data_IF_230093653546
#
_entry.id   IF_230093653546
#
_cell.length_a   1.000
_cell.length_b   1.000
_cell.length_c   1.000
_cell.angle_alpha   90.00
_cell.angle_beta   90.00
_cell.angle_gamma   90.00
#
_symmetry.space_group_name_H-M   'P 1'
#
loop_
_entity.id
_entity.type
_entity.pdbx_description
1 polymer ?
#
# COMPACT_ATOMS: atom_id res chain seq x y z
N UNK A 1 30.34 -3.61 68.61
CA UNK A 1 30.01 -5.13 68.36
C UNK A 1 29.62 -5.81 67.46
N UNK A 2 29.65 -5.55 66.39
CA UNK A 2 30.29 -6.18 65.79
C UNK A 2 30.11 -8.09 66.05
N UNK A 3 29.16 -8.93 64.54
CA UNK A 3 29.40 -10.00 64.40
C UNK A 3 27.97 -10.23 63.11
N UNK A 4 27.99 -11.21 62.32
CA UNK A 4 28.95 -11.57 61.03
C UNK A 4 28.25 -11.88 60.06
N UNK A 5 29.21 -12.04 58.83
CA UNK A 5 28.82 -12.94 57.70
C UNK A 5 28.85 -14.29 57.88
N UNK A 6 28.34 -15.05 57.42
CA UNK A 6 29.36 -15.82 56.36
C UNK A 6 28.91 -15.67 54.71
N UNK A 7 29.24 -16.25 53.88
CA UNK A 7 28.74 -16.20 52.34
C UNK A 7 29.61 -17.53 51.88
N UNK A 8 28.80 -18.13 50.61
CA UNK A 8 28.95 -18.80 50.18
C UNK A 8 27.69 -19.07 48.94
N UNK A 9 27.98 -19.51 47.77
CA UNK A 9 29.15 -19.64 46.72
C UNK A 9 29.05 -20.41 45.67
N UNK A 10 29.15 -19.73 44.30
CA UNK A 10 29.18 -19.04 43.13
C UNK A 10 29.51 -20.25 42.18
N UNK A 11 28.55 -21.26 41.38
CA UNK A 11 28.81 -21.61 40.15
C UNK A 11 27.35 -21.33 39.55
N UNK A 12 26.52 -21.21 37.93
CA UNK A 12 28.22 -21.15 37.16
C UNK A 12 27.76 -21.96 35.78
N UNK A 13 27.41 -21.11 34.91
CA UNK A 13 27.06 -21.49 33.32
C UNK A 13 25.18 -21.94 33.19
N UNK A 14 24.98 -21.55 31.81
CA UNK A 14 23.48 -22.13 31.61
C UNK A 14 22.93 -21.26 31.19
N UNK A 15 23.36 -20.10 30.06
CA UNK A 15 22.48 -19.08 28.99
C UNK A 15 22.16 -20.07 27.52
N UNK A 16 21.34 -20.72 27.42
CA UNK A 16 20.64 -20.85 26.27
C UNK A 16 19.66 -20.03 25.47
N UNK A 17 20.79 -19.25 24.51
CA UNK A 17 20.21 -18.84 23.50
C UNK A 17 19.51 -19.35 22.34
N UNK A 18 18.60 -18.90 22.09
CA UNK A 18 17.30 -19.42 21.21
C UNK A 18 17.24 -18.44 19.94
N UNK A 19 18.44 -18.27 19.48
CA UNK A 19 18.51 -17.37 18.29
C UNK A 19 17.84 -17.58 16.75
N UNK A 20 16.73 -17.25 16.74
CA UNK A 20 15.95 -17.07 15.81
C UNK A 20 16.25 -16.60 14.48
N UNK A 21 16.64 -16.75 13.57
CA UNK A 21 17.79 -17.23 12.76
C UNK A 21 16.88 -16.03 11.73
N UNK A 22 17.39 -14.88 10.84
CA UNK A 22 16.96 -14.09 9.50
C UNK A 22 16.19 -15.38 8.77
N UNK A 23 16.13 -16.06 8.81
CA UNK A 23 15.72 -17.12 7.71
C UNK A 23 13.85 -17.05 7.60
N UNK A 24 13.37 -17.12 8.55
CA UNK A 24 11.73 -16.89 8.64
C UNK A 24 11.22 -15.36 8.42
N UNK A 25 12.14 -14.26 8.30
CA UNK A 25 11.64 -12.83 8.08
C UNK A 25 11.88 -12.84 6.64
N UNK A 26 12.82 -13.92 5.62
CA UNK A 26 13.09 -14.37 4.32
C UNK A 26 11.51 -14.82 3.56
N UNK A 27 11.08 -15.70 4.30
CA UNK A 27 9.62 -16.13 3.68
C UNK A 27 8.54 -15.83 3.60
N UNK A 28 8.36 -14.91 4.42
CA UNK A 28 7.41 -13.53 4.67
C UNK A 28 7.25 -13.29 3.03
N UNK A 29 8.18 -12.22 2.62
CA UNK A 29 8.74 -11.80 1.31
C UNK A 29 8.53 -13.02 -0.09
N UNK A 30 8.90 -13.75 0.30
CA UNK A 30 8.54 -15.21 -0.88
C UNK A 30 6.94 -15.63 -0.99
N UNK A 31 6.17 -15.14 0.24
CA UNK A 31 4.86 -15.67 0.64
C UNK A 31 4.27 -14.47 -0.57
N UNK A 32 4.74 -13.18 -0.55
CA UNK A 32 3.99 -12.21 -1.03
C UNK A 32 3.53 -12.27 -2.73
N UNK A 33 4.74 -12.71 -3.38
CA UNK A 33 4.24 -13.20 -4.83
C UNK A 33 3.39 -14.06 -5.21
N UNK A 34 3.20 -15.27 -4.16
CA UNK A 34 2.97 -16.21 -4.26
C UNK A 34 1.26 -16.61 -4.08
N UNK A 35 0.74 -15.44 -3.21
CA UNK A 35 -0.78 -15.39 -3.05
C UNK A 35 -1.36 -14.16 -3.87
N UNK A 36 -0.45 -13.29 -5.12
CA UNK A 36 -0.62 -12.65 -6.16
C UNK A 36 -1.28 -13.63 -7.61
N UNK A 37 -0.37 -14.46 -7.71
CA UNK A 37 -0.49 -15.67 -8.92
C UNK A 37 -1.46 -16.08 -8.50
N UNK A 38 -2.50 -16.50 -7.46
CA UNK A 38 -3.08 -17.48 -7.00
C UNK A 38 -4.57 -17.02 -7.80
N UNK A 39 -4.60 -15.50 -7.38
CA UNK A 39 -5.68 -15.20 -7.21
C UNK A 39 -6.27 -14.11 -8.43
N UNK A 40 -6.69 -15.32 -9.24
CA UNK A 40 -7.34 -14.52 -10.94
C UNK A 40 -8.68 -15.26 -10.95
N UNK A 41 -9.96 -14.51 -10.52
CA UNK A 41 -11.29 -15.34 -11.16
C UNK A 41 -11.66 -15.27 -12.63
N UNK A 42 -11.28 -16.26 -12.94
CA UNK A 42 -12.05 -16.83 -14.33
C UNK A 42 -13.78 -16.54 -14.60
N UNK A 43 -13.64 -15.15 -15.24
CA UNK A 43 -15.31 -14.94 -15.81
C UNK A 43 -15.30 -15.56 -17.25
N UNK A 44 -16.75 -17.01 -17.19
CA UNK A 44 -17.51 -17.58 -17.75
C UNK A 44 -18.06 -16.89 -18.93
N UNK A 45 -18.00 -16.79 -20.14
CA UNK A 45 -18.39 -16.23 -21.35
C UNK A 45 -19.83 -17.11 -21.79
N UNK A 46 -21.07 -17.11 -21.52
CA UNK A 46 -21.86 -17.12 -22.17
C UNK A 46 -21.89 -17.47 -23.84
N UNK A 47 -22.53 -18.82 -24.44
CA UNK A 47 -22.39 -18.49 -26.03
C UNK A 47 -23.97 -18.91 -26.16
N UNK A 48 -24.39 -17.97 -26.95
CA UNK A 48 -25.77 -18.03 -27.98
C UNK A 48 -25.83 -18.55 -28.53
N UNK A 49 -26.96 -19.54 -29.19
CA UNK A 49 -27.44 -20.53 -30.58
C UNK A 49 -27.35 -19.85 -31.49
N UNK A 50 -26.71 -20.88 -33.05
CA UNK A 50 -27.28 -20.38 -33.85
C UNK A 50 -26.64 -21.29 -35.10
N UNK A 51 -27.61 -22.12 -35.33
CA UNK A 51 -27.32 -23.10 -37.12
C UNK A 51 -27.94 -22.16 -37.79
N UNK A 52 -27.58 -23.14 -39.22
CA UNK A 52 -27.10 -24.16 -40.00
C UNK A 52 -26.46 -23.72 -41.32
N UNK A 53 -26.13 -25.42 -41.68
CA UNK A 53 -26.00 -25.90 -42.59
C UNK A 53 -25.18 -25.31 -44.43
N UNK A 54 -24.10 -25.39 -44.78
CA UNK A 54 -23.82 -26.33 -45.85
C UNK A 54 -23.69 -25.84 -47.21
N UNK A 55 -22.68 -26.22 -48.27
CA UNK A 55 -21.16 -26.27 -48.79
C UNK A 55 -20.84 -26.14 -50.30
N UNK A 56 -19.86 -25.94 -50.47
CA UNK A 56 -19.43 -26.47 -51.84
C UNK A 56 -17.32 -25.99 -51.86
N UNK A 57 -16.57 -26.64 -52.68
CA UNK A 57 -15.25 -26.57 -52.91
C UNK A 57 -14.89 -27.23 -54.24
N UNK A 58 -13.67 -27.16 -55.01
CA UNK A 58 -12.60 -27.08 -54.03
C UNK A 58 -11.75 -26.23 -54.41
N UNK A 59 -9.71 -26.79 -54.59
CA UNK A 59 -8.83 -26.30 -55.26
C UNK A 59 -8.11 -24.82 -55.63
N UNK A 60 -6.84 -24.55 -55.90
CA UNK A 60 -5.69 -25.72 -55.62
C UNK A 60 -4.26 -24.70 -55.74
N UNK A 61 -3.26 -25.03 -55.41
CA UNK A 61 -1.69 -24.85 -55.62
C UNK A 61 -0.81 -23.74 -55.32
N UNK A 62 0.28 -24.00 -54.87
CA UNK A 62 1.68 -23.43 -55.15
C UNK A 62 2.47 -22.04 -55.26
N UNK A 63 3.29 -22.07 -55.15
CA UNK A 63 4.77 -20.59 -54.39
C UNK A 63 4.90 -19.94 -55.50
N UNK A 64 5.48 -18.48 -55.29
CA UNK A 64 6.39 -17.71 -55.96
C UNK A 64 7.19 -17.06 -55.00
N UNK A 65 8.47 -16.69 -54.71
CA UNK A 65 9.19 -15.49 -54.63
C UNK A 65 10.06 -15.58 -55.92
N UNK A 66 11.24 -14.50 -56.03
CA UNK A 66 11.36 -13.20 -55.00
C UNK A 66 11.51 -11.91 -56.35
N UNK A 67 12.07 -11.53 -56.66
CA UNK A 67 13.62 -10.53 -55.88
C UNK A 67 13.45 -9.00 -55.68
N UNK A 68 14.90 -8.51 -55.35
CA UNK A 68 15.86 -7.28 -54.55
C UNK A 68 16.18 -6.50 -55.89
N UNK A 69 16.51 -5.02 -55.19
CA UNK A 69 17.62 -4.26 -55.48
C UNK A 69 17.17 -3.31 -54.28
N UNK A 70 18.21 -2.33 -53.98
CA UNK A 70 20.10 -2.92 -54.34
C UNK A 70 20.76 -1.08 -53.54
N UNK A 71 22.05 -1.83 -53.43
CA UNK A 71 22.97 -0.38 -53.25
C UNK A 71 23.57 -0.11 -51.69
N UNK A 72 24.64 0.37 -51.38
CA UNK A 72 25.55 0.60 -49.72
C UNK A 72 27.01 1.79 -50.39
N UNK A 73 27.26 2.25 -49.17
CA UNK A 73 28.45 2.76 -49.11
C UNK A 73 29.03 3.42 -47.63
N UNK A 74 30.16 2.85 -47.03
CA UNK A 74 30.67 3.54 -46.08
C UNK A 74 30.88 4.79 -45.36
N UNK A 75 31.37 5.36 -44.33
CA UNK A 75 32.76 5.10 -43.91
C UNK A 75 32.67 5.04 -41.93
N UNK A 76 33.63 4.95 -41.34
CA UNK A 76 33.80 4.42 -40.18
C UNK A 76 34.52 6.27 -39.02
N UNK A 77 34.41 5.94 -38.43
CA UNK A 77 35.22 6.65 -36.75
C UNK A 77 35.66 5.88 -35.53
N UNK A 78 36.26 5.72 -34.99
CA UNK A 78 36.58 5.26 -33.20
C UNK A 78 37.69 5.83 -33.04
N UNK A 79 37.40 6.19 -31.81
CA UNK A 79 38.80 6.93 -30.46
C UNK A 79 38.43 6.22 -29.34
N UNK A 80 39.01 6.03 -28.92
CA UNK A 80 39.54 5.66 -27.30
C UNK A 80 40.90 6.82 -26.62
N UNK A 81 40.52 7.14 -25.86
CA UNK A 81 41.48 7.80 -24.98
C UNK A 81 41.32 7.81 -23.38
N UNK A 82 43.10 7.11 -22.41
CA UNK A 82 42.22 6.56 -21.72
C UNK A 82 43.90 7.88 -21.07
N UNK A 83 43.94 7.74 -19.57
CA UNK A 83 45.08 8.34 -18.63
C UNK A 83 45.02 8.56 -17.19
N UNK A 84 45.32 7.84 -16.51
CA UNK A 84 45.63 8.86 -14.84
C UNK A 84 46.69 9.57 -14.77
N UNK A 85 46.26 10.72 -13.84
CA UNK A 85 47.19 10.45 -13.04
C UNK A 85 47.06 11.61 -11.67
N UNK A 86 47.31 11.54 -10.56
CA UNK A 86 46.80 10.82 -9.42
C UNK A 86 46.52 12.32 -7.84
N UNK A 87 45.39 11.54 -7.31
CA UNK A 87 45.87 12.39 -5.65
C UNK A 87 44.92 11.79 -4.58
N UNK A 88 45.70 11.90 -3.48
CA UNK A 88 45.36 10.87 -2.43
C UNK A 88 44.88 12.21 -0.96
N UNK A 89 43.52 11.85 -0.79
CA UNK A 89 43.27 12.44 0.44
C UNK A 89 42.82 11.29 1.46
N UNK A 90 43.45 11.17 2.51
CA UNK A 90 43.32 10.16 3.57
C UNK A 90 41.77 11.01 4.50
N UNK A 91 41.15 9.76 4.57
CA UNK A 91 39.54 10.33 4.98
C UNK A 91 39.06 9.22 5.84
N UNK A 92 39.59 9.29 6.80
CA UNK A 92 39.22 8.81 8.68
C UNK A 92 38.22 8.22 8.71
N UNK A 93 38.27 6.94 8.92
CA UNK A 93 37.55 5.66 8.99
C UNK A 93 36.70 5.85 10.65
N UNK A 94 35.15 6.15 9.34
CA UNK A 94 34.10 6.67 9.79
C UNK A 94 33.34 5.01 10.03
N UNK A 95 33.51 5.05 12.10
CA UNK A 95 33.05 4.24 12.54
C UNK A 95 31.54 3.60 12.52
N UNK A 96 31.43 2.64 12.07
CA UNK A 96 29.98 2.14 11.53
C UNK A 96 29.59 2.00 13.27
N UNK A 97 28.66 2.93 13.80
CA UNK A 97 28.33 3.01 14.65
C UNK A 97 26.84 1.86 14.56
N UNK A 98 27.14 0.55 14.70
CA UNK A 98 26.16 -0.32 14.45
C UNK A 98 25.09 0.40 15.46
N UNK A 99 23.75 1.11 15.35
CA UNK A 99 22.61 1.02 15.96
C UNK A 99 21.97 -0.07 16.20
N UNK A 100 22.01 -0.46 17.55
CA UNK A 100 21.14 -1.46 17.52
C UNK A 100 19.28 -1.58 16.90
N UNK A 101 19.73 -2.36 15.84
CA UNK A 101 18.35 -2.35 15.38
C UNK A 101 17.11 -2.01 15.56
N UNK A 102 16.92 -0.59 15.09
CA UNK A 102 15.74 0.29 15.78
C UNK A 102 14.03 -1.41 14.92
N UNK A 103 13.96 -2.31 15.80
CA UNK A 103 12.73 -3.42 15.25
C UNK A 103 11.47 -2.14 14.35
N UNK A 104 11.24 -1.96 13.47
CA UNK A 104 10.44 -1.54 13.09
C UNK A 104 8.83 -1.80 13.54
N UNK A 105 8.28 -1.06 14.42
CA UNK A 105 7.01 -1.44 14.65
C UNK A 105 5.54 -1.94 13.80
N UNK A 106 5.41 -2.50 14.27
CA UNK A 106 3.87 -3.25 13.50
C UNK A 106 2.78 -2.29 12.42
N UNK A 107 2.92 -0.71 13.46
CA UNK A 107 1.98 0.07 12.91
C UNK A 107 2.81 0.80 11.64
N UNK A 108 4.56 0.66 11.56
CA UNK A 108 4.87 1.43 10.19
C UNK A 108 5.38 0.76 9.41
N UNK A 109 5.76 -0.72 9.99
CA UNK A 109 5.75 -1.95 8.43
C UNK A 109 4.58 -1.91 8.10
N UNK A 110 3.14 -1.58 8.43
CA UNK A 110 2.04 -2.35 8.16
C UNK A 110 1.99 -0.37 7.56
N UNK A 111 1.76 0.71 7.35
CA UNK A 111 1.59 1.77 7.07
C UNK A 111 2.90 1.81 5.81
N UNK A 112 3.98 1.37 5.62
CA UNK A 112 4.99 1.34 4.52
C UNK A 112 4.94 0.24 3.69
N UNK A 113 3.61 -1.14 4.05
CA UNK A 113 3.59 -1.86 2.86
C UNK A 113 3.30 -1.07 1.52
N UNK A 114 3.48 -1.66 0.55
CA UNK A 114 3.01 -1.66 -0.46
C UNK A 114 1.57 -1.32 -1.10
N UNK A 115 0.98 -0.60 -1.51
CA UNK A 115 -0.29 -0.25 -1.59
C UNK A 115 -1.19 0.57 -0.22
N UNK A 116 -0.18 0.60 1.67
CA UNK A 116 -0.78 1.32 2.18
C UNK A 116 -0.51 2.57 2.34
N UNK A 117 -0.38 3.58 1.05
CA UNK A 117 0.65 4.83 1.18
C UNK A 117 -0.71 6.08 1.48
N UNK A 118 -1.88 5.21 1.88
CA UNK A 118 -3.01 6.24 2.18
C UNK A 118 -3.01 6.00 3.72
N UNK A 119 -2.95 5.05 4.44
CA UNK A 119 -2.60 5.18 5.96
C UNK A 119 -1.78 6.44 6.07
N UNK A 120 -2.09 6.90 7.62
CA UNK A 120 -1.46 7.15 8.66
C UNK A 120 -0.88 6.50 9.63
N UNK A 121 0.18 6.38 9.89
CA UNK A 121 0.65 6.02 11.63
C UNK A 121 -0.55 6.55 13.04
N UNK A 122 -0.98 6.07 13.79
CA UNK A 122 -1.74 5.71 14.74
C UNK A 122 -1.16 6.03 15.77
N UNK A 123 -0.86 7.14 16.67
CA UNK A 123 -0.42 7.06 18.09
C UNK A 123 -0.82 5.86 18.92
N UNK A 124 0.46 5.06 19.37
CA UNK A 124 0.33 4.11 20.57
C UNK A 124 -0.87 4.49 21.78
N UNK A 125 -0.53 5.93 22.27
CA UNK A 125 -1.55 6.54 23.12
C UNK A 125 -2.87 6.29 23.08
N UNK A 126 -3.44 6.31 21.73
CA UNK A 126 -4.65 6.94 21.03
C UNK A 126 -5.18 5.27 20.75
N UNK A 127 -4.48 4.10 20.68
CA UNK A 127 -4.59 2.87 20.61
C UNK A 127 -4.94 2.64 21.99
N UNK A 128 -4.06 2.22 23.13
CA UNK A 128 -3.98 2.19 24.83
C UNK A 128 -4.94 2.20 25.30
N UNK A 129 -6.06 3.67 24.99
CA UNK A 129 -6.89 3.92 25.36
C UNK A 129 -8.37 3.45 24.80
N UNK A 130 -8.67 2.58 26.18
CA UNK A 130 -9.88 1.68 25.22
C UNK A 130 -11.40 2.63 25.04
N UNK A 131 -11.22 3.62 25.39
CA UNK A 131 -12.45 4.55 25.29
C UNK A 131 -12.90 4.89 23.43
N UNK A 132 -11.67 4.97 23.05
CA UNK A 132 -11.47 5.15 21.61
C UNK A 132 -11.68 4.15 20.93
N UNK A 133 -11.43 2.82 21.32
CA UNK A 133 -11.74 1.11 20.97
C UNK A 133 -12.74 0.84 20.79
N UNK A 134 -13.54 1.41 21.95
CA UNK A 134 -15.29 1.12 21.97
C UNK A 134 -15.71 0.44 21.27
N UNK A 135 -16.39 -0.91 21.05
CA UNK A 135 -17.12 -1.47 20.32
C UNK A 135 -16.58 -2.37 19.33
N UNK A 136 -15.27 -2.37 19.01
CA UNK A 136 -14.35 -2.73 18.01
C UNK A 136 -14.43 -4.22 18.34
N UNK A 137 -14.28 -4.89 19.92
CA UNK A 137 -14.14 -6.27 20.35
C UNK A 137 -15.13 -6.87 19.70
N UNK A 138 -16.42 -6.32 19.19
CA UNK A 138 -17.50 -7.42 18.87
C UNK A 138 -17.97 -7.41 17.27
N UNK A 139 -16.44 -6.70 16.46
CA UNK A 139 -16.47 -6.45 14.81
C UNK A 139 -15.55 -7.05 14.47
N UNK A 140 -14.61 -7.13 15.46
CA UNK A 140 -13.34 -8.29 14.77
C UNK A 140 -13.10 -9.52 15.71
N UNK A 141 -12.98 -10.75 14.94
CA UNK A 141 -12.51 -11.65 15.36
C UNK A 141 -10.80 -11.71 15.99
N UNK A 142 -10.74 -12.36 17.52
CA UNK A 142 -9.35 -12.38 17.93
C UNK A 142 -8.68 -11.14 18.25
N UNK A 143 -9.91 -10.16 18.55
CA UNK A 143 -9.30 -9.07 19.37
C UNK A 143 -8.13 -8.67 20.36
N UNK A 144 -7.99 -9.07 21.38
CA UNK A 144 -7.05 -9.31 22.48
C UNK A 144 -5.99 -9.53 21.49
N UNK A 145 -5.65 -10.55 20.88
CA UNK A 145 -4.39 -10.95 20.33
C UNK A 145 -4.44 -10.22 19.37
N UNK A 146 -4.97 -9.59 18.40
CA UNK A 146 -4.54 -8.48 17.33
C UNK A 146 -4.80 -7.08 17.85
N UNK A 147 -4.83 -6.79 18.90
CA UNK A 147 -4.59 -5.89 19.22
C UNK A 147 -2.91 -5.99 20.07
N UNK A 148 -2.81 -6.58 20.85
CA UNK A 148 -1.60 -7.32 21.33
C UNK A 148 -0.21 -7.05 19.82
N UNK A 149 -0.98 -7.79 18.73
CA UNK A 149 0.17 -7.75 17.47
C UNK A 149 0.28 -6.45 17.18
N UNK A 150 -0.73 -5.56 17.01
CA UNK A 150 -0.62 -3.87 16.47
C UNK A 150 0.48 -3.09 17.20
N UNK A 151 0.26 -3.36 18.55
CA UNK A 151 0.81 -2.50 19.43
C UNK A 151 2.76 -3.84 20.01
N UNK A 152 2.65 -4.60 19.37
CA UNK A 152 4.05 -5.43 19.34
C UNK A 152 4.49 -5.47 20.50
N UNK A 153 3.45 -6.01 21.01
CA UNK A 153 3.03 -6.52 22.56
C UNK A 153 3.38 -8.31 22.91
N UNK A 154 4.71 -8.91 23.09
CA UNK A 154 5.27 -10.25 23.42
C UNK A 154 3.96 -11.01 24.21
N UNK A 155 3.26 -11.76 23.79
CA UNK A 155 2.53 -12.64 23.98
C UNK A 155 2.77 -13.98 25.47
N UNK A 156 2.21 -13.08 26.74
CA UNK A 156 3.12 -13.64 27.38
C UNK A 156 2.68 -14.97 27.95
N UNK A 157 1.90 -15.31 27.05
CA UNK A 157 1.70 -16.94 27.11
C UNK A 157 1.95 -17.93 27.09
N UNK A 158 2.57 -18.12 25.84
CA UNK A 158 3.42 -19.36 24.97
C UNK A 158 2.89 -19.95 24.40
N UNK A 159 1.47 -19.52 24.15
CA UNK A 159 0.35 -20.11 23.24
C UNK A 159 0.84 -20.57 21.89
N UNK A 160 1.24 -22.01 21.74
CA UNK A 160 1.33 -22.13 20.07
C UNK A 160 0.78 -22.39 19.26
N UNK A 161 0.13 -21.23 18.34
CA UNK A 161 -0.72 -21.71 17.20
C UNK A 161 -0.73 -22.15 16.24
N UNK A 162 -1.57 -22.77 15.50
CA UNK A 162 -1.13 -23.07 14.05
C UNK A 162 -0.99 -22.06 13.05
N UNK A 163 -0.31 -22.53 12.35
CA UNK A 163 -0.20 -21.40 11.08
C UNK A 163 -1.71 -20.71 10.62
N UNK A 164 -2.20 -21.84 10.37
CA UNK A 164 -3.62 -21.15 9.87
C UNK A 164 -4.19 -19.91 11.39
N UNK A 165 -4.27 -20.47 12.49
CA UNK A 165 -4.68 -19.25 13.16
C UNK A 165 -3.97 -18.28 13.58
N UNK A 166 -1.99 -18.35 12.93
CA UNK A 166 -1.19 -17.00 12.78
C UNK A 166 -2.04 -16.00 11.61
N UNK A 167 -2.39 -16.66 10.37
CA UNK A 167 -3.28 -16.06 9.18
C UNK A 167 -4.55 -15.41 9.50
N UNK A 168 -4.96 -16.12 10.35
CA UNK A 168 -6.55 -15.16 10.96
C UNK A 168 -5.82 -14.11 11.95
N UNK A 169 -5.08 -14.29 12.59
CA UNK A 169 -4.65 -12.78 13.97
C UNK A 169 -4.12 -11.97 12.96
N UNK A 170 -3.13 -12.20 11.76
CA UNK A 170 -2.49 -10.94 10.91
C UNK A 170 -3.81 -10.43 10.05
N UNK A 171 -4.71 -11.10 9.99
CA UNK A 171 -5.99 -10.44 9.00
C UNK A 171 -7.28 -9.76 9.98
N UNK A 172 -6.68 -10.23 11.56
CA UNK A 172 -7.82 -9.46 12.11
C UNK A 172 -6.56 -8.12 12.54
N UNK A 173 -6.19 -8.26 12.72
CA UNK A 173 -4.79 -6.95 12.81
C UNK A 173 -5.08 -5.53 11.71
N UNK A 174 -5.08 -6.41 10.22
CA UNK A 174 -5.23 -5.37 9.41
C UNK A 174 -6.64 -5.15 9.45
N UNK A 175 -7.62 -5.96 9.91
CA UNK A 175 -9.14 -5.19 10.16
C UNK A 175 -9.47 -4.38 11.12
N UNK A 176 -8.60 -4.81 12.19
CA UNK A 176 -8.69 -3.86 13.71
C UNK A 176 -7.61 -2.39 13.45
N UNK A 177 -6.79 -2.38 13.09
CA UNK A 177 -6.15 -1.26 12.77
C UNK A 177 -6.67 -0.35 11.60
N UNK A 178 -7.15 -1.26 10.92
CA UNK A 178 -8.09 0.08 9.30
C UNK A 178 -9.31 0.66 10.24
N UNK A 179 -10.09 -0.28 11.55
CA UNK A 179 -11.43 0.75 12.01
C UNK A 179 -11.05 1.57 12.73
N UNK A 180 -9.22 1.26 13.34
CA UNK A 180 -9.40 2.45 14.88
C UNK A 180 -8.85 3.89 13.94
N UNK A 181 -8.23 3.30 12.58
CA UNK A 181 -7.58 4.47 11.76
C UNK A 181 -8.27 5.42 11.45
N UNK A 182 -9.50 4.74 10.89
CA UNK A 182 -10.71 5.31 10.76
C UNK A 182 -12.03 6.13 11.64
N UNK A 183 -11.47 6.01 12.87
CA UNK A 183 -11.76 7.12 14.03
C UNK A 183 -10.64 8.05 14.27
N UNK A 184 -9.32 7.57 13.98
CA UNK A 184 -7.79 8.48 14.45
C UNK A 184 -7.89 9.79 13.50
N UNK A 185 -8.26 9.61 11.84
CA UNK A 185 -8.19 10.87 11.19
C UNK A 185 -9.57 11.59 11.26
N UNK A 186 -10.19 11.22 12.19
CA UNK A 186 -11.45 12.46 12.92
C UNK A 186 -10.75 13.08 14.15
N UNK A 187 -9.75 12.58 14.40
CA UNK A 187 -9.24 13.57 16.00
C UNK A 187 -8.20 14.59 15.42
N UNK A 188 -7.86 15.75 16.07
CA UNK A 188 -6.96 16.71 15.65
C UNK A 188 -5.60 16.09 15.22
N UNK A 189 -5.25 15.27 15.72
CA UNK A 189 -4.19 14.82 15.13
C UNK A 189 -3.83 13.97 14.47
N UNK A 190 -5.06 12.89 13.68
CA UNK A 190 -4.89 12.46 12.71
C UNK A 190 -5.28 12.97 11.13
N UNK A 191 -6.14 14.06 11.67
CA UNK A 191 -6.35 15.39 10.84
C UNK A 191 -4.86 16.31 10.45
N UNK A 192 -4.10 16.42 10.96
CA UNK A 192 -2.77 16.83 11.17
C UNK A 192 -1.84 16.26 10.15
N UNK A 193 -1.51 14.37 10.58
CA UNK A 193 -0.88 13.89 9.79
C UNK A 193 -1.12 13.51 8.44
N UNK A 194 -2.91 13.52 8.47
CA UNK A 194 -3.36 13.33 6.49
C UNK A 194 -3.63 14.62 6.22
N UNK A 195 -3.50 15.73 6.57
CA UNK A 195 -2.97 17.20 6.18
C UNK A 195 -1.38 16.95 5.27
N UNK A 196 -0.94 16.89 5.70
CA UNK A 196 0.53 16.92 5.43
C UNK A 196 1.15 15.40 4.22
N UNK A 197 0.54 14.32 4.72
CA UNK A 197 0.05 13.14 3.29
C UNK A 197 -0.79 14.10 2.55
N UNK A 198 -1.54 14.69 2.81
CA UNK A 198 -2.65 15.67 1.20
C UNK A 198 -1.48 16.79 0.59
N UNK A 199 -0.78 17.34 1.29
CA UNK A 199 0.41 18.37 0.65
C UNK A 199 1.38 17.68 -0.45
N UNK A 200 1.58 16.36 0.34
CA UNK A 200 2.62 15.65 -0.28
C UNK A 200 2.20 14.60 -1.71
N UNK A 201 0.64 15.07 -1.87
CA UNK A 201 -0.08 13.76 -3.19
C UNK A 201 0.17 12.83 -2.60
N UNK A 202 0.48 11.73 -1.79
CA UNK A 202 0.70 10.41 -1.30
C UNK A 202 -1.39 9.85 -1.92
N UNK A 203 -1.92 10.59 -1.44
CA UNK A 203 -3.90 10.06 -2.21
C UNK A 203 -3.73 10.25 -3.57
N UNK A 204 -2.78 10.82 -4.33
CA UNK A 204 -2.95 10.68 -5.62
C UNK A 204 -3.12 11.90 -5.81
N UNK A 205 -4.15 12.29 -7.53
CA UNK A 205 -4.25 13.36 -8.05
C UNK A 205 -5.63 12.87 -9.00
N UNK A 206 -6.90 14.07 -8.82
CA UNK A 206 -7.76 13.84 -9.49
C UNK A 206 -7.28 13.67 -11.21
N UNK A 207 -8.61 12.36 -11.87
CA UNK A 207 -8.47 11.93 -12.88
C UNK A 207 -8.79 12.97 -14.56
N UNK A 208 -9.55 14.09 -13.94
CA UNK A 208 -10.27 15.25 -14.87
C UNK A 208 -9.07 15.85 -15.31
N UNK A 209 -8.85 16.38 -16.58
CA UNK A 209 -7.98 17.12 -16.96
C UNK A 209 -8.00 18.49 -16.78
N UNK A 210 -9.35 18.95 -16.58
CA UNK A 210 -9.91 20.41 -16.25
C UNK A 210 -9.52 20.65 -14.34
N UNK A 211 -9.24 19.33 -13.61
CA UNK A 211 -8.80 19.74 -12.50
C UNK A 211 -7.43 19.78 -12.34
N UNK A 212 -6.65 20.18 -13.49
CA UNK A 212 -5.20 20.23 -13.37
C UNK A 212 -4.37 19.68 -12.43
N UNK A 213 -4.45 17.96 -12.05
CA UNK A 213 -3.94 17.53 -11.01
C UNK A 213 -4.30 17.63 -9.61
N UNK A 214 -5.13 18.09 -9.50
CA UNK A 214 -5.54 18.77 -7.83
C UNK A 214 -5.42 17.14 -6.94
N UNK A 215 -5.02 17.58 -5.97
CA UNK A 215 -4.60 16.67 -5.23
C UNK A 215 -6.20 16.07 -4.03
N UNK A 216 -6.24 15.12 -3.81
CA UNK A 216 -7.58 14.03 -3.35
C UNK A 216 -7.48 13.68 -2.20
N UNK A 217 -8.53 13.34 -1.49
CA UNK A 217 -8.57 12.81 0.16
C UNK A 217 -8.89 10.92 -0.11
N UNK A 218 -8.62 10.54 0.42
CA UNK A 218 -8.94 8.80 0.54
C UNK A 218 -10.24 9.05 1.02
N UNK A 219 -11.64 8.66 0.75
CA UNK A 219 -12.84 7.94 1.06
C UNK A 219 -13.55 6.60 1.27
N UNK A 220 -14.18 6.34 2.11
CA UNK A 220 -14.85 5.42 1.97
C UNK A 220 -16.54 5.46 1.58
N UNK A 221 -17.10 4.90 0.92
CA UNK A 221 -18.65 4.66 0.71
C UNK A 221 -19.58 4.24 1.28
N UNK A 222 -18.86 3.31 2.47
CA UNK A 222 -19.85 2.79 3.10
C UNK A 222 -18.62 3.14 4.47
N UNK A 223 -19.22 2.96 5.96
CA UNK A 223 -18.43 2.71 7.31
C UNK A 223 -18.66 1.23 7.44
N UNK A 224 -19.51 0.47 6.88
CA UNK A 224 -19.35 -1.13 7.00
C UNK A 224 -18.00 -2.10 6.41
N UNK A 225 -17.35 -2.74 7.03
CA UNK A 225 -16.61 -3.30 6.36
C UNK A 225 -16.82 -4.21 4.98
N UNK A 226 -16.25 -4.55 3.97
CA UNK A 226 -16.18 -5.32 3.25
C UNK A 226 -17.32 -4.82 2.20
N UNK A 227 -18.02 -3.75 2.41
CA UNK A 227 -18.77 -3.20 1.35
C UNK A 227 -18.51 -2.39 0.00
N UNK A 228 -17.23 -2.00 0.18
CA UNK A 228 -16.45 -1.72 -1.15
C UNK A 228 -15.30 -0.88 -0.85
N UNK A 229 -14.44 -1.44 -1.89
CA UNK A 229 -12.52 -0.57 -1.47
C UNK A 229 -12.88 1.04 -1.50
N UNK A 230 -11.23 1.48 -0.94
CA UNK A 230 -11.21 2.66 -0.88
C UNK A 230 -11.36 3.45 -2.16
N UNK A 231 -11.86 5.11 -2.16
CA UNK A 231 -12.39 5.77 -3.11
C UNK A 231 -11.10 7.23 -3.05
N UNK A 232 -11.08 7.92 -4.13
CA UNK A 232 -10.44 9.49 -3.76
C UNK A 232 -11.46 10.38 -4.10
N UNK A 233 -11.58 11.07 -3.39
CA UNK A 233 -12.38 12.69 -3.53
C UNK A 233 -11.85 13.60 -3.73
N UNK A 234 -12.20 14.20 -4.86
CA UNK A 234 -11.28 15.44 -5.76
C UNK A 234 -12.27 16.56 -5.07
N UNK A 235 -11.69 17.98 -4.29
CA UNK A 235 -12.59 18.82 -3.69
C UNK A 235 -12.23 19.82 -4.62
N UNK A 236 -12.40 19.95 -6.04
CA UNK A 236 -11.95 20.58 -7.19
C UNK A 236 -13.93 20.48 -7.98
N UNK A 237 -13.73 19.56 -8.05
CA UNK A 237 -14.88 18.86 -8.75
C UNK A 237 -15.56 18.20 -8.01
N UNK A 238 -15.42 18.00 -6.78
CA UNK A 238 -16.35 17.48 -6.07
C UNK A 238 -17.30 16.28 -6.33
N UNK A 239 -16.07 15.11 -6.43
CA UNK A 239 -16.98 13.96 -7.39
C UNK A 239 -15.47 13.14 -6.99
N UNK A 240 -16.26 11.82 -6.96
CA UNK A 240 -15.21 10.70 -6.08
C UNK A 240 -14.81 9.61 -7.85
N UNK A 241 -13.53 9.34 -7.06
CA UNK A 241 -12.70 8.12 -8.22
C UNK A 241 -12.36 6.92 -7.73
N UNK A 242 -12.08 6.02 -8.26
CA UNK A 242 -10.90 4.73 -7.93
C UNK A 242 -9.80 5.21 -7.85
N UNK A 243 -8.50 4.80 -7.04
CA UNK A 243 -7.02 4.92 -6.84
C UNK A 243 -6.68 4.70 -8.65
N UNK A 244 -5.23 5.21 -8.70
CA UNK A 244 -5.10 5.25 -9.72
C UNK A 244 -4.03 4.06 -9.99
N UNK A 245 -3.41 3.66 -8.39
CA UNK A 245 -2.72 2.45 -8.28
C UNK A 245 -3.38 1.07 -7.79
N UNK A 246 -3.41 -0.08 -8.82
CA UNK A 246 -3.72 -1.24 -8.28
C UNK A 246 -3.80 -1.53 -7.02
N UNK A 247 -3.09 -1.51 -6.38
CA UNK A 247 -2.24 -2.18 -5.01
C UNK A 247 -3.52 -1.46 -3.77
N UNK A 248 -3.11 0.24 -3.92
CA UNK A 248 -4.20 0.92 -3.27
C UNK A 248 -6.08 0.74 -3.40
N UNK A 249 -6.22 -0.04 -4.71
CA UNK A 249 -7.55 -0.29 -5.15
C UNK A 249 -8.50 -1.20 -4.31
N UNK A 250 -7.36 -2.05 -3.52
CA UNK A 250 -7.77 -3.45 -2.93
C UNK A 250 -7.93 -2.93 -1.16
N UNK A 251 -7.70 -1.88 -0.78
CA UNK A 251 -7.94 -1.58 0.46
C UNK A 251 -9.65 -1.46 0.77
N UNK A 252 -9.97 -1.68 2.28
CA UNK A 252 -11.55 -1.11 2.40
C UNK A 252 -12.00 0.37 1.97
N UNK A 253 -12.92 0.74 1.89
CA UNK A 253 -13.09 1.93 1.95
C UNK A 253 -13.52 2.67 3.39
N UNK A 254 -14.09 1.66 4.37
CA UNK A 254 -14.76 1.51 5.98
C UNK A 254 -13.34 2.19 6.91
N UNK A 255 -12.07 1.75 6.37
CA UNK A 255 -10.89 2.06 7.03
C UNK A 255 -10.24 3.38 6.84
N UNK A 256 -10.79 4.81 6.08
CA UNK A 256 -11.23 5.87 5.79
C UNK A 256 -12.24 6.17 6.37
N UNK A 257 -14.01 6.15 6.26
CA UNK A 257 -14.97 6.37 6.16
C UNK A 257 -15.80 7.17 5.37
N UNK A 258 -16.69 7.96 5.83
CA UNK A 258 -17.72 8.10 4.65
C UNK A 258 -17.67 9.72 4.89
N UNK A 259 -17.00 9.69 6.35
CA UNK A 259 -16.97 11.22 7.05
C UNK A 259 -15.86 12.24 6.64
N UNK A 260 -14.39 11.10 7.08
CA UNK A 260 -13.22 12.21 7.00
C UNK A 260 -12.53 13.15 5.65
N UNK A 261 -12.90 12.81 4.74
CA UNK A 261 -12.66 13.92 2.80
C UNK A 261 -13.62 14.89 3.35
N UNK A 262 -14.39 14.83 4.10
CA UNK A 262 -15.66 16.24 4.40
C UNK A 262 -15.10 17.12 5.28
N UNK A 263 -14.91 16.18 6.95
CA UNK A 263 -14.83 16.61 7.79
C UNK A 263 -13.45 17.72 7.57
N UNK A 264 -12.21 16.73 6.83
CA UNK A 264 -11.34 17.81 6.82
C UNK A 264 -10.97 18.81 5.74
N UNK A 265 -11.88 19.21 5.15
CA UNK A 265 -12.34 20.63 3.95
C UNK A 265 -13.49 21.57 5.37
N UNK A 266 -13.74 21.07 6.06
CA UNK A 266 -14.58 21.86 6.86
C UNK A 266 -13.81 22.44 8.13
N UNK A 267 -12.24 21.61 8.33
CA UNK A 267 -11.31 21.74 9.07
C UNK A 267 -10.44 22.70 8.36
N UNK A 268 -9.85 22.34 7.46
CA UNK A 268 -9.19 23.52 6.62
C UNK A 268 -9.19 23.89 5.48
N UNK A 269 -10.66 24.35 5.45
CA UNK A 269 -11.47 25.33 4.55
C UNK A 269 -10.60 26.16 3.76
N UNK A 270 -8.87 26.68 3.77
CA UNK A 270 -8.31 26.88 3.39
C UNK A 270 -7.94 25.86 2.01
N UNK A 271 -7.38 25.00 2.39
CA UNK A 271 -7.03 24.04 0.90
C UNK A 271 -8.63 23.80 0.48
N UNK A 272 -9.35 24.20 0.17
CA UNK A 272 -10.87 24.11 -0.65
C UNK A 272 -10.61 24.71 -1.80
N UNK A 273 -9.92 24.02 -3.21
CA UNK A 273 -10.04 24.81 -4.16
C UNK A 273 -10.89 25.68 -5.02
N UNK A 274 -11.06 26.66 -5.99
CA UNK A 274 -12.31 27.01 -6.67
C UNK A 274 -12.92 26.10 -7.92
N UNK A 275 -13.93 26.22 -8.09
CA UNK A 275 -14.16 24.99 -9.49
C UNK A 275 -13.99 25.03 -10.19
N UNK A 276 -13.67 23.98 -11.01
CA UNK A 276 -13.05 24.10 -12.56
C UNK A 276 -13.85 25.06 -13.36
N UNK A 277 -13.12 26.33 -13.71
CA UNK A 277 -14.19 26.82 -14.57
C UNK A 277 -14.45 25.95 -16.25
N UNK A 278 -13.77 25.57 -16.36
CA UNK A 278 -13.65 24.89 -17.62
C UNK A 278 -14.12 23.75 -17.95
N UNK A 279 -14.84 23.15 -18.84
CA UNK A 279 -15.29 21.87 -19.11
C UNK A 279 -15.09 21.47 -20.56
N UNK A 280 -14.80 20.22 -20.99
CA UNK A 280 -14.70 19.56 -22.23
C UNK A 280 -15.99 19.91 -23.02
N UNK A 281 -15.16 20.71 -24.24
CA UNK A 281 -16.27 21.12 -25.28
C UNK A 281 -16.17 19.70 -26.40
N UNK A 282 -16.71 18.90 -26.58
CA UNK A 282 -16.63 17.68 -27.59
C UNK A 282 -16.77 18.06 -28.85
N UNK A 283 -15.88 17.92 -30.09
CA UNK A 283 -15.83 18.42 -31.61
C UNK A 283 -15.30 17.64 -32.51
N UNK A 284 -15.99 17.51 -33.72
CA UNK A 284 -15.65 17.15 -34.38
C UNK A 284 -15.56 17.75 -35.72
N UNK A 285 -14.21 17.97 -36.50
CA UNK A 285 -14.02 19.02 -37.58
C UNK A 285 -14.15 20.45 -37.14
N UNK A 286 -13.31 20.35 -35.68
CA UNK A 286 -13.74 21.75 -34.95
C UNK A 286 -15.02 22.50 -34.99
N UNK A 287 -16.55 21.88 -34.96
CA UNK A 287 -17.49 22.79 -35.17
C UNK A 287 -17.96 21.43 -33.45
N UNK A 288 -18.53 22.37 -32.89
CA UNK A 288 -19.05 21.91 -31.43
C UNK A 288 -20.30 20.56 -31.80
N UNK A 289 -20.04 19.90 -31.10
CA UNK A 289 -21.35 18.41 -30.93
C UNK A 289 -22.75 19.52 -30.31
N UNK A 290 -23.51 19.28 -30.95
CA UNK A 290 -24.64 19.80 -30.30
C UNK A 290 -25.55 18.59 -29.19
N UNK A 291 -25.89 18.99 -27.79
CA UNK A 291 -26.34 17.92 -27.15
C UNK A 291 -27.95 17.13 -27.67
N UNK A 292 -27.69 16.38 -27.46
CA UNK A 292 -29.53 15.50 -27.76
C UNK A 292 -30.53 15.87 -26.98
#
# INVERSE_FOLDING_TARGET
>A
MHRDRPAFGGVGTGASKLDVTPIDRKRINEALDKQLDRSSPSTSRTVINGKDNKPSAPQSVLMTKPPSDQRDSHSASLSKTNCSEESETDSEESDVSGSDGDDISWISWFCNLRGNEFFCEVDDDYIQDDFNLCGLSSQVPYYDYALDFILDVESSNGDMFTEEQNELIESAAEMLYGLIHARYILTSKGMAAMLDKFKNYDFGRCPRVYCCGQPCLPVGQSDIPRSGTVKIYCPRCEDVYYPRSKYQGNIDGAYFGTTFSHLFLMTYGHHKPQKAVQSYVPRVFGFKIHKP
#
